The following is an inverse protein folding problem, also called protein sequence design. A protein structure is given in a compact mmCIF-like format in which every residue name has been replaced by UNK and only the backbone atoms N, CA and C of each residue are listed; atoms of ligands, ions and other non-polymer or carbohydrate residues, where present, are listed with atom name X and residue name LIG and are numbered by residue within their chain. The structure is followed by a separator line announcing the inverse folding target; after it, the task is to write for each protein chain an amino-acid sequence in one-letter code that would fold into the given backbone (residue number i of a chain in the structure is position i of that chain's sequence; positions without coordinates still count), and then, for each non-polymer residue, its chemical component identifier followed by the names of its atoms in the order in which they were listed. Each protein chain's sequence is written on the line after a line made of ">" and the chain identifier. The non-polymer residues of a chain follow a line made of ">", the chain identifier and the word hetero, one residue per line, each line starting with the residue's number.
data_IF_785776914329
#
_entry.id   IF_785776914329
#
_cell.length_a   1.000
_cell.length_b   1.000
_cell.length_c   1.000
_cell.angle_alpha   90.00
_cell.angle_beta   90.00
_cell.angle_gamma   90.00
#
_symmetry.space_group_name_H-M   'P 1'
#
loop_
_entity.id
_entity.type
_entity.pdbx_description
1 polymer ?
#
# COMPACT_ATOMS: atom_id res chain seq x y z
N UNK A 1 18.67 5.44 -1.20
CA UNK A 1 17.02 5.02 -1.71
C UNK A 1 16.22 6.50 -1.27
N UNK A 2 14.86 6.09 -1.58
CA UNK A 2 14.11 7.26 -1.43
C UNK A 2 13.37 6.82 -0.32
N UNK A 3 12.71 7.87 0.36
CA UNK A 3 12.20 7.73 1.57
C UNK A 3 10.67 7.29 1.29
N UNK A 4 10.10 7.18 0.28
CA UNK A 4 9.05 7.38 -0.30
C UNK A 4 8.93 5.92 -1.21
N UNK A 5 7.36 5.34 -0.65
CA UNK A 5 7.36 4.14 -1.47
C UNK A 5 6.06 4.40 -2.96
N UNK A 6 6.51 3.62 -3.71
CA UNK A 6 5.28 3.72 -5.03
C UNK A 6 3.86 3.51 -4.46
N UNK A 7 2.89 4.01 -4.80
CA UNK A 7 1.63 3.33 -4.77
C UNK A 7 1.21 2.42 -5.34
N UNK A 8 2.08 2.09 -6.43
CA UNK A 8 1.90 0.76 -7.43
C UNK A 8 2.17 -0.18 -6.91
N UNK A 9 3.06 -0.24 -5.54
CA UNK A 9 2.93 -1.60 -4.62
C UNK A 9 1.53 -1.99 -3.81
N UNK A 10 0.69 -0.70 -3.16
CA UNK A 10 -0.30 -1.23 -2.73
C UNK A 10 -1.75 -1.46 -3.37
N UNK A 11 -1.61 -1.03 -5.00
CA UNK A 11 -2.68 -0.86 -6.05
C UNK A 11 -2.39 -2.38 -6.61
N UNK A 12 -1.55 -2.69 -6.29
CA UNK A 12 -0.90 -4.36 -7.01
C UNK A 12 -1.83 -5.27 -5.96
N UNK A 13 -1.36 -4.87 -5.06
CA UNK A 13 -1.95 -6.16 -3.51
C UNK A 13 -3.49 -5.89 -3.37
N UNK A 14 -3.94 -4.99 -3.39
CA UNK A 14 -5.61 -4.48 -3.28
C UNK A 14 -6.05 -5.37 -4.82
N UNK A 15 -5.35 -5.50 -6.24
CA UNK A 15 -5.83 -6.15 -7.38
C UNK A 15 -6.03 -7.75 -6.44
N UNK A 16 -5.20 -7.85 -6.21
CA UNK A 16 -5.20 -9.46 -5.67
C UNK A 16 -6.26 -9.85 -4.85
N UNK A 17 -6.80 -9.07 -4.22
CA UNK A 17 -7.80 -8.78 -3.44
C UNK A 17 -8.83 -9.13 -4.06
N UNK A 18 -9.11 -8.04 -4.52
CA UNK A 18 -10.23 -8.03 -5.57
C UNK A 18 -10.78 -9.11 -6.22
N UNK A 19 -9.92 -9.80 -6.85
CA UNK A 19 -9.58 -10.56 -8.03
C UNK A 19 -9.96 -12.51 -6.89
N UNK A 20 -9.56 -12.44 -5.89
CA UNK A 20 -9.92 -13.32 -4.91
C UNK A 20 -11.12 -13.35 -4.39
N UNK A 21 -11.72 -12.24 -3.98
CA UNK A 21 -13.05 -12.19 -3.26
C UNK A 21 -14.07 -12.22 -4.59
N UNK A 22 -13.15 -11.97 -6.17
CA UNK A 22 -14.26 -12.63 -7.17
C UNK A 22 -14.23 -13.93 -7.02
N UNK A 23 -13.12 -14.76 -7.37
CA UNK A 23 -13.36 -16.06 -6.92
C UNK A 23 -14.26 -16.47 -5.70
N UNK A 24 -14.51 -16.23 -4.83
CA UNK A 24 -15.00 -16.57 -3.96
C UNK A 24 -16.28 -16.42 -4.20
N UNK A 25 -16.84 -15.23 -4.97
CA UNK A 25 -18.35 -15.13 -5.20
C UNK A 25 -18.93 -16.21 -6.19
N UNK A 26 -18.11 -16.33 -7.13
CA UNK A 26 -18.14 -17.34 -7.99
C UNK A 26 -18.76 -18.76 -7.62
N UNK A 27 -17.45 -19.26 -6.88
CA UNK A 27 -17.51 -20.25 -5.81
C UNK A 27 -18.73 -20.49 -5.13
N UNK A 28 -19.70 -19.54 -4.75
CA UNK A 28 -20.39 -19.54 -3.90
C UNK A 28 -21.61 -19.45 -5.24
N UNK A 29 -22.00 -18.85 -6.02
CA UNK A 29 -22.75 -18.52 -6.90
C UNK A 29 -23.02 -20.26 -7.81
N UNK A 30 -21.81 -20.70 -7.94
CA UNK A 30 -21.90 -21.89 -9.03
C UNK A 30 -22.44 -23.00 -8.06
N UNK A 31 -22.71 -23.17 -7.17
CA UNK A 31 -22.61 -24.37 -5.92
C UNK A 31 -22.24 -25.39 -6.10
N UNK A 32 -21.19 -25.91 -7.39
CA UNK A 32 -20.40 -26.68 -7.70
C UNK A 32 -19.30 -26.59 -6.12
N UNK A 33 -18.93 -25.77 -6.19
CA UNK A 33 -17.71 -25.81 -5.35
C UNK A 33 -18.56 -25.78 -3.49
N UNK A 34 -17.43 -26.67 -2.88
CA UNK A 34 -18.57 -27.41 -2.12
C UNK A 34 -17.68 -26.21 -0.56
N UNK A 35 -18.66 -26.14 0.46
CA UNK A 35 -17.86 -24.93 1.51
C UNK A 35 -16.75 -25.40 1.98
N UNK A 36 -15.78 -26.12 1.92
CA UNK A 36 -14.43 -25.98 1.88
C UNK A 36 -13.81 -25.01 0.92
N UNK A 37 -13.84 -25.12 0.03
CA UNK A 37 -13.00 -24.53 -1.03
C UNK A 37 -13.61 -22.67 -1.12
N UNK A 38 -15.12 -22.70 -0.47
CA UNK A 38 -15.12 -21.00 -0.40
C UNK A 38 -14.12 -20.92 1.22
N UNK A 39 -14.27 -21.43 2.27
CA UNK A 39 -14.10 -21.54 3.07
C UNK A 39 -12.25 -20.98 3.34
N UNK A 40 -11.57 -21.83 2.36
CA UNK A 40 -10.11 -21.82 1.96
C UNK A 40 -9.97 -20.16 1.09
N UNK A 41 -10.87 -20.04 0.15
CA UNK A 41 -10.87 -18.66 -0.73
C UNK A 41 -11.33 -17.32 0.28
N UNK A 42 -12.08 -17.43 1.63
CA UNK A 42 -11.94 -16.63 2.54
C UNK A 42 -10.72 -16.50 3.43
N UNK A 43 -10.52 -17.32 3.91
CA UNK A 43 -8.83 -17.20 4.34
C UNK A 43 -7.73 -16.70 4.05
N UNK A 44 -7.55 -16.90 2.33
CA UNK A 44 -6.60 -16.18 1.35
C UNK A 44 -6.98 -14.76 1.32
N UNK A 45 -8.29 -14.28 1.13
CA UNK A 45 -8.43 -12.85 1.10
C UNK A 45 -8.18 -12.38 2.35
N UNK A 46 -8.89 -13.06 4.20
CA UNK A 46 -8.13 -12.64 4.53
C UNK A 46 -6.40 -12.42 5.37
N UNK A 47 -5.72 -13.30 4.81
CA UNK A 47 -4.47 -13.07 4.76
C UNK A 47 -4.38 -12.29 4.19
N UNK A 48 -4.21 -12.02 2.81
CA UNK A 48 -3.76 -10.80 2.15
C UNK A 48 -4.03 -9.76 2.72
N UNK A 49 -5.92 -9.08 2.80
CA UNK A 49 -6.09 -7.94 3.98
C UNK A 49 -4.66 -7.80 5.37
N UNK A 50 -4.84 -8.97 5.77
CA UNK A 50 -3.78 -8.75 7.65
C UNK A 50 -2.84 -8.58 6.91
N UNK A 51 -1.92 -8.93 5.65
CA UNK A 51 -0.69 -8.77 4.86
C UNK A 51 -0.40 -7.14 4.68
N UNK A 52 -1.10 -6.48 4.04
CA UNK A 52 -1.43 -5.31 3.92
C UNK A 52 -1.52 -3.93 5.82
N UNK A 53 -2.21 -4.57 6.37
CA UNK A 53 -2.50 -3.94 7.14
C UNK A 53 -1.32 -3.87 8.02
N UNK A 54 -0.74 -5.01 8.70
CA UNK A 54 0.50 -5.23 9.06
C UNK A 54 1.71 -4.37 8.29
N UNK A 55 1.82 -4.45 6.98
CA UNK A 55 3.13 -3.69 6.39
C UNK A 55 2.41 -2.23 6.58
N UNK A 56 1.52 -1.81 6.67
CA UNK A 56 0.97 -0.62 7.01
C UNK A 56 1.16 0.05 8.42
N UNK A 57 1.19 -0.89 9.42
CA UNK A 57 1.29 -0.26 10.94
C UNK A 57 2.42 -0.26 11.57
N UNK A 58 3.66 -1.04 10.43
CA UNK A 58 5.37 -0.76 10.46
C UNK A 58 5.94 0.66 10.56
N UNK A 59 4.73 1.48 9.62
CA UNK A 59 4.78 3.16 9.42
C UNK A 59 4.70 3.96 10.71
N UNK A 60 5.56 4.65 11.29
CA UNK A 60 5.82 5.60 12.68
C UNK A 60 5.01 6.38 12.21
N UNK A 61 4.06 6.76 10.78
CA UNK A 61 3.34 7.68 10.41
C UNK A 61 2.04 6.76 9.32
N UNK A 62 0.97 7.92 9.15
CA UNK A 62 -0.02 7.45 8.48
C UNK A 62 0.62 6.91 6.83
N UNK A 63 0.20 6.80 5.65
CA UNK A 63 0.89 6.59 4.54
C UNK A 63 0.41 7.97 3.84
N UNK A 64 1.40 8.41 2.92
CA UNK A 64 0.83 10.02 2.41
C UNK A 64 0.48 9.29 1.16
N UNK A 65 -1.33 9.83 0.56
CA UNK A 65 -1.33 8.92 -0.75
C UNK A 65 -0.90 10.79 -1.77
N UNK A 66 -0.28 11.03 -2.55
CA UNK A 66 -0.24 12.36 -3.54
C UNK A 66 -1.17 11.32 -5.02
N UNK A 67 -2.15 12.44 -4.62
CA UNK A 67 -2.88 12.39 -6.17
C UNK A 67 -3.09 13.65 -7.03
N UNK A 68 -2.12 14.49 -7.05
CA UNK A 68 -1.70 15.51 -8.36
C UNK A 68 -1.18 15.08 -9.40
N UNK A 69 -0.99 16.18 -10.31
CA UNK A 69 -0.37 15.99 -11.46
C UNK A 69 1.37 15.61 -11.26
N UNK A 70 1.94 14.50 -12.18
CA UNK A 70 3.46 14.22 -12.00
C UNK A 70 3.30 12.97 -12.24
N UNK A 71 4.28 11.89 -12.50
CA UNK A 71 5.02 10.73 -12.11
C UNK A 71 5.35 10.33 -10.79
N UNK A 72 5.00 9.09 -10.35
CA UNK A 72 5.41 9.08 -8.91
C UNK A 72 7.09 9.04 -8.49
N UNK A 73 8.18 9.25 -9.99
CA UNK A 73 9.54 9.58 -9.51
C UNK A 73 9.44 10.69 -9.70
N UNK A 74 9.02 11.44 -10.12
CA UNK A 74 9.12 13.33 -10.18
C UNK A 74 8.52 13.62 -8.68
N UNK A 75 7.64 13.16 -8.73
CA UNK A 75 6.53 13.57 -7.01
C UNK A 75 7.85 13.21 -6.08
N UNK A 76 8.13 12.00 -5.68
CA UNK A 76 9.42 11.67 -4.77
C UNK A 76 10.41 12.47 -4.85
N UNK A 77 10.90 12.88 -6.32
CA UNK A 77 11.98 13.46 -6.22
C UNK A 77 11.97 14.66 -5.43
N UNK A 78 10.86 15.73 -5.87
CA UNK A 78 10.43 16.90 -5.21
C UNK A 78 10.38 16.95 -3.50
N UNK A 79 9.65 15.54 -2.98
CA UNK A 79 9.50 15.33 -1.76
C UNK A 79 10.68 15.11 -0.90
N UNK A 80 11.70 14.64 -1.43
CA UNK A 80 13.25 14.05 -1.20
C UNK A 80 13.70 15.89 -1.10
N UNK A 81 13.87 16.36 -2.23
CA UNK A 81 14.02 18.03 -2.21
C UNK A 81 13.99 18.71 -0.57
N UNK A 82 12.43 19.05 -1.17
CA UNK A 82 11.95 19.62 0.29
C UNK A 82 12.83 19.07 1.98
N UNK A 83 12.53 17.49 2.09
CA UNK A 83 12.95 17.46 3.14
C UNK A 83 14.60 17.53 3.26
N UNK A 84 15.42 17.20 2.16
CA UNK A 84 16.48 18.10 2.23
C UNK A 84 16.90 19.38 2.39
N UNK A 85 15.68 19.89 2.52
CA UNK A 85 16.22 21.79 2.05
C UNK A 85 15.62 21.72 3.70
N UNK A 86 14.57 20.99 4.28
CA UNK A 86 14.08 21.52 6.09
C UNK A 86 15.04 20.97 6.38
N UNK A 87 15.79 19.64 6.14
CA UNK A 87 17.09 19.39 7.38
C UNK A 87 18.22 20.35 7.08
N UNK A 88 18.91 20.78 5.92
CA UNK A 88 20.00 21.45 6.06
C UNK A 88 19.66 23.19 6.20
N UNK A 89 18.82 23.54 6.53
CA UNK A 89 17.81 24.55 7.31
C UNK A 89 18.00 24.57 8.86
N UNK A 90 17.78 23.54 9.29
CA UNK A 90 18.10 23.28 10.81
C UNK A 90 19.16 23.54 11.17
N UNK A 91 19.85 22.82 10.71
CA UNK A 91 21.86 23.10 11.12
C UNK A 91 22.32 24.62 11.15
N UNK A 92 21.63 25.50 10.28
CA UNK A 92 21.90 26.94 10.31
C UNK A 92 21.36 27.33 11.81
N UNK A 93 20.24 27.50 12.34
CA UNK A 93 19.65 27.59 13.21
C UNK A 93 20.14 26.89 14.32
N UNK A 94 21.22 26.55 14.52
CA UNK A 94 22.16 25.50 16.04
C UNK A 94 23.27 26.30 15.94
N UNK A 95 23.72 27.44 15.21
CA UNK A 95 24.74 27.82 15.30
C UNK A 95 24.40 29.25 16.27
N UNK A 96 23.40 30.12 16.94
CA UNK A 96 23.06 31.16 17.63
C UNK A 96 23.03 31.16 18.31
#
# INVERSE_FOLDING_TARGET
>A
MSKFLRAGILRDRLSDIVEASRMLQEALDSGEEGPRRCKELAMDIESMANEIIDFMSYWNCEPLIYLGEGTTDEVIGFLDKLIYEAEAGKGKDSES
#
